data_IF_295103666712
#
_entry.id   IF_295103666712
#
_cell.length_a   1.000
_cell.length_b   1.000
_cell.length_c   1.000
_cell.angle_alpha   90.00
_cell.angle_beta   90.00
_cell.angle_gamma   90.00
#
_symmetry.space_group_name_H-M   'P 1'
#
loop_
_entity.id
_entity.type
_entity.pdbx_description
1 polymer ?
#
# COMPACT_ATOMS: atom_id res chain seq x y z
N UNK A 1 -61.35 42.80 31.71
CA UNK A 1 -61.53 42.94 30.15
C UNK A 1 -60.69 42.00 29.55
N UNK A 2 -61.16 40.90 29.06
CA UNK A 2 -61.00 40.26 28.04
C UNK A 2 -60.67 40.09 26.62
N UNK A 3 -60.21 39.01 26.43
CA UNK A 3 -60.81 37.89 25.89
C UNK A 3 -59.34 36.70 25.89
N UNK A 4 -60.08 35.37 26.35
CA UNK A 4 -59.73 33.96 25.96
C UNK A 4 -59.03 33.66 24.34
N UNK A 5 -57.88 33.47 23.88
CA UNK A 5 -58.13 32.40 22.85
C UNK A 5 -57.57 30.80 23.57
N UNK A 6 -58.22 30.15 23.42
CA UNK A 6 -58.05 28.37 24.21
C UNK A 6 -57.95 28.41 22.36
N UNK A 7 -56.73 27.14 22.22
CA UNK A 7 -56.65 26.24 20.69
C UNK A 7 -56.09 25.23 21.71
N UNK A 8 -56.58 23.86 22.33
CA UNK A 8 -56.22 22.65 22.36
C UNK A 8 -56.86 22.21 20.71
N UNK A 9 -55.43 21.10 20.55
CA UNK A 9 -55.80 20.07 19.70
C UNK A 9 -55.02 19.26 19.55
N UNK A 10 -55.43 17.83 20.22
CA UNK A 10 -54.87 16.75 20.13
C UNK A 10 -54.04 15.80 19.35
N UNK A 11 -52.74 15.68 19.39
CA UNK A 11 -52.76 13.62 18.28
C UNK A 11 -51.12 13.49 18.89
N UNK A 12 -52.04 12.76 19.60
CA UNK A 12 -50.87 10.89 19.71
C UNK A 12 -49.88 11.31 19.01
N UNK A 13 -48.92 10.18 20.24
CA UNK A 13 -47.30 9.56 20.09
C UNK A 13 -47.31 8.39 19.03
N UNK A 14 -46.32 8.00 18.76
CA UNK A 14 -45.58 7.50 18.07
C UNK A 14 -45.05 7.43 16.35
N UNK A 15 -43.72 7.79 16.46
CA UNK A 15 -43.33 6.70 15.18
C UNK A 15 -41.58 6.81 15.69
N UNK A 16 -41.88 5.39 16.41
CA UNK A 16 -40.51 4.99 16.81
C UNK A 16 -39.31 5.07 15.51
N UNK A 17 -38.39 6.10 16.10
CA UNK A 17 -37.09 5.88 15.17
C UNK A 17 -36.48 4.78 15.20
N UNK A 18 -36.53 4.56 14.44
CA UNK A 18 -35.80 2.53 13.51
C UNK A 18 -34.22 3.54 13.54
N UNK A 19 -33.62 2.83 14.63
CA UNK A 19 -32.10 3.01 14.38
C UNK A 19 -31.56 1.87 13.57
N UNK A 20 -32.07 1.82 12.22
CA UNK A 20 -31.23 1.54 11.27
C UNK A 20 -29.66 1.17 11.94
N UNK A 21 -29.60 0.22 12.57
CA UNK A 21 -27.82 -0.06 12.45
C UNK A 21 -27.93 -0.22 10.70
N UNK A 22 -27.34 0.40 10.31
CA UNK A 22 -26.47 0.09 9.27
C UNK A 22 -25.33 -1.02 9.55
N UNK A 23 -25.60 -2.18 9.48
CA UNK A 23 -24.29 -3.01 9.15
C UNK A 23 -23.65 -2.41 8.08
N UNK A 24 -22.47 -1.93 8.22
CA UNK A 24 -21.27 -2.06 7.56
C UNK A 24 -21.63 -3.08 7.31
N UNK A 25 -21.53 -3.97 6.56
CA UNK A 25 -20.99 -5.28 6.02
C UNK A 25 -19.48 -5.33 5.67
N UNK A 26 -19.09 -5.50 7.22
CA UNK A 26 -17.35 -5.80 6.85
C UNK A 26 -17.13 -6.73 6.13
N UNK A 27 -17.39 -6.12 4.84
CA UNK A 27 -16.60 -7.69 3.66
C UNK A 27 -15.54 -8.02 4.05
N UNK A 28 -14.90 -9.16 4.62
CA UNK A 28 -13.94 -9.46 4.21
C UNK A 28 -12.77 -8.83 3.87
N UNK A 29 -12.15 -7.78 4.88
CA UNK A 29 -10.84 -7.20 4.18
C UNK A 29 -9.58 -8.10 3.49
N UNK A 30 -10.35 -7.83 2.14
CA UNK A 30 -9.41 -8.63 0.90
C UNK A 30 -7.88 -8.14 1.32
N UNK A 31 -7.24 -6.94 2.49
CA UNK A 31 -5.96 -6.60 2.28
C UNK A 31 -4.58 -7.86 2.92
N UNK A 32 -4.11 -7.26 2.04
CA UNK A 32 -2.76 -8.31 2.34
C UNK A 32 -1.94 -8.01 3.08
N UNK A 33 -1.82 -7.92 4.55
CA UNK A 33 -0.37 -7.19 5.44
C UNK A 33 0.91 -7.80 4.51
N UNK A 34 1.57 -7.01 4.48
CA UNK A 34 2.90 -7.04 4.27
C UNK A 34 4.12 -5.68 4.79
N UNK A 35 5.00 -6.46 4.90
CA UNK A 35 6.04 -5.47 5.48
C UNK A 35 7.13 -4.71 4.62
N UNK A 36 7.46 -3.65 4.48
CA UNK A 36 8.89 -2.86 3.66
C UNK A 36 10.19 -3.36 4.30
N UNK A 37 10.44 -4.00 3.25
CA UNK A 37 12.25 -4.19 2.94
C UNK A 37 12.95 -2.75 3.52
N UNK A 38 13.98 -2.58 3.97
CA UNK A 38 14.60 -1.27 3.70
C UNK A 38 16.50 -2.26 3.89
N UNK A 39 17.12 -0.91 3.51
CA UNK A 39 18.51 -0.60 3.61
C UNK A 39 19.02 -1.78 1.79
N UNK A 40 18.69 -1.84 1.10
CA UNK A 40 18.98 -2.46 -0.37
C UNK A 40 19.07 -0.72 -1.21
N UNK A 41 20.07 -1.13 -2.25
CA UNK A 41 19.96 -0.32 -3.55
C UNK A 41 20.13 -1.69 -4.60
N UNK A 42 19.27 -1.01 -5.59
CA UNK A 42 18.68 -1.46 -6.95
C UNK A 42 20.20 -1.70 -7.77
N UNK A 43 20.41 -2.84 -8.29
CA UNK A 43 21.46 -3.52 -9.33
C UNK A 43 20.88 -3.22 -10.57
N UNK A 44 21.10 -2.42 -11.44
CA UNK A 44 20.23 -2.54 -13.17
C UNK A 44 20.13 -1.00 -13.27
N UNK A 45 19.82 -0.98 -14.70
CA UNK A 45 19.39 0.19 -15.30
C UNK A 45 18.11 0.23 -15.94
N UNK A 46 17.06 -0.05 -14.98
CA UNK A 46 15.64 -0.29 -15.63
C UNK A 46 15.19 1.67 -16.09
N UNK A 47 14.94 0.80 -17.74
CA UNK A 47 14.18 2.26 -18.64
C UNK A 47 12.58 2.63 -18.37
N UNK A 48 11.83 1.35 -17.55
CA UNK A 48 10.87 1.23 -18.01
C UNK A 48 10.40 1.02 -16.62
N UNK A 49 8.88 1.36 -16.12
CA UNK A 49 8.22 0.27 -14.22
C UNK A 49 8.59 -1.01 -14.48
N UNK A 50 8.38 -1.45 -13.97
CA UNK A 50 8.80 -2.76 -13.53
C UNK A 50 8.99 -3.33 -12.22
N UNK A 51 7.77 -4.52 -12.25
CA UNK A 51 7.42 -5.43 -11.05
C UNK A 51 8.42 -6.35 -11.34
N UNK A 52 9.28 -6.58 -10.16
CA UNK A 52 9.77 -8.09 -9.87
C UNK A 52 8.94 -9.04 -8.51
N UNK A 53 9.16 -10.18 -8.95
CA UNK A 53 9.04 -11.55 -7.79
C UNK A 53 9.96 -11.94 -7.54
N UNK A 54 10.32 -12.03 -6.21
CA UNK A 54 11.89 -12.26 -5.63
C UNK A 54 11.20 -13.12 -4.77
N UNK A 55 11.70 -14.60 -5.20
CA UNK A 55 11.38 -15.90 -4.05
C UNK A 55 12.37 -16.88 -3.52
N UNK A 56 13.98 -16.49 -3.56
CA UNK A 56 14.68 -16.91 -3.29
C UNK A 56 16.19 -15.91 -2.72
N UNK A 57 16.83 -16.17 -2.17
CA UNK A 57 17.84 -14.68 -1.41
C UNK A 57 19.13 -15.08 -2.89
N UNK A 58 19.02 -15.86 -3.62
CA UNK A 58 19.45 -15.76 -4.90
C UNK A 58 19.48 -14.47 -6.00
N UNK A 59 17.70 -14.49 -6.37
CA UNK A 59 17.39 -13.69 -6.86
C UNK A 59 16.94 -12.39 -6.47
N UNK A 60 17.04 -12.32 -5.38
CA UNK A 60 17.13 -10.60 -4.24
C UNK A 60 18.64 -10.36 -4.76
N UNK A 61 19.43 -11.45 -4.34
CA UNK A 61 21.32 -10.96 -4.54
C UNK A 61 21.55 -10.23 -5.93
N UNK A 62 20.66 -11.12 -6.74
CA UNK A 62 20.62 -10.42 -8.31
C UNK A 62 20.47 -8.81 -8.67
N UNK A 63 18.98 -8.90 -8.28
CA UNK A 63 18.71 -7.54 -8.16
C UNK A 63 18.70 -6.23 -7.19
N UNK A 64 19.35 -6.76 -6.06
CA UNK A 64 19.64 -5.34 -5.02
C UNK A 64 20.85 -6.30 -4.11
N UNK A 65 21.56 -5.27 -4.34
CA UNK A 65 22.82 -4.83 -3.10
C UNK A 65 22.38 -4.52 -1.59
N UNK A 66 22.70 -5.39 -1.23
CA UNK A 66 22.66 -4.42 0.24
C UNK A 66 23.57 -3.17 0.65
N UNK A 67 22.48 -2.41 1.12
CA UNK A 67 23.31 -0.66 1.72
C UNK A 67 23.16 -1.21 3.57
N UNK A 68 24.01 -1.45 4.03
CA UNK A 68 24.13 -1.35 5.50
C UNK A 68 24.68 -0.33 5.69
N UNK A 69 24.08 0.26 7.34
CA UNK A 69 24.56 1.60 7.63
C UNK A 69 25.02 1.69 9.08
N UNK A 70 25.91 2.39 10.18
CA UNK A 70 25.97 2.11 11.28
C UNK A 70 24.84 2.44 11.93
N UNK A 71 24.52 1.89 13.40
CA UNK A 71 23.55 2.07 14.23
C UNK A 71 22.02 1.33 14.31
N UNK A 72 21.20 1.74 14.54
CA UNK A 72 20.45 0.92 15.05
C UNK A 72 19.10 0.66 13.78
N UNK A 73 18.80 -0.11 13.47
CA UNK A 73 18.47 -0.31 11.77
C UNK A 73 18.80 -0.38 10.96
N UNK A 74 20.38 -0.10 10.57
CA UNK A 74 20.79 -0.22 9.86
C UNK A 74 21.36 -1.12 8.67
N UNK A 75 21.17 -2.98 9.67
CA UNK A 75 21.03 -3.77 8.75
C UNK A 75 19.97 -4.06 7.65
N UNK A 76 20.67 -4.44 6.48
CA UNK A 76 19.07 -4.70 5.42
C UNK A 76 18.35 -6.01 5.76
N UNK A 77 17.04 -5.25 5.36
CA UNK A 77 15.74 -6.57 6.01
C UNK A 77 16.44 -8.00 5.58
N UNK A 78 16.23 -8.77 6.31
CA UNK A 78 16.52 -9.95 6.52
C UNK A 78 15.34 -11.05 5.87
N UNK A 79 15.17 -11.51 4.89
CA UNK A 79 14.19 -12.20 4.28
C UNK A 79 14.11 -13.78 4.69
N UNK A 80 13.06 -14.50 5.06
CA UNK A 80 12.81 -15.90 5.06
C UNK A 80 12.06 -16.59 3.60
N UNK A 81 12.80 -16.27 2.78
CA UNK A 81 12.23 -17.11 1.73
C UNK A 81 11.45 -18.69 1.45
N UNK A 82 11.46 -19.10 3.02
CA UNK A 82 10.95 -20.20 3.21
C UNK A 82 9.17 -19.86 3.64
N UNK A 83 9.10 -18.94 3.97
CA UNK A 83 7.47 -18.03 4.34
C UNK A 83 6.97 -17.32 3.89
N UNK A 84 8.30 -16.29 2.86
CA UNK A 84 7.50 -15.31 2.47
C UNK A 84 8.44 -15.10 0.85
N UNK A 85 7.94 -14.03 -0.17
CA UNK A 85 8.44 -13.99 -1.03
C UNK A 85 8.58 -11.93 -1.17
N UNK A 86 9.07 -11.67 -1.84
CA UNK A 86 9.38 -10.24 -2.17
C UNK A 86 8.60 -9.30 -3.36
N UNK A 87 8.14 -8.40 -3.26
CA UNK A 87 7.75 -7.80 -4.35
C UNK A 87 8.50 -6.60 -4.62
N UNK A 88 9.34 -5.87 -5.51
CA UNK A 88 10.03 -4.92 -5.73
C UNK A 88 9.18 -3.88 -6.82
N UNK A 89 8.98 -3.09 -6.45
CA UNK A 89 8.69 -1.88 -7.84
C UNK A 89 9.73 -1.17 -8.06
N UNK A 90 10.16 -0.78 -9.10
CA UNK A 90 11.22 0.07 -9.86
C UNK A 90 11.07 0.58 -10.77
N UNK A 91 11.24 1.78 -10.68
CA UNK A 91 10.83 2.82 -11.44
C UNK A 91 12.43 3.44 -12.17
N UNK A 92 11.72 4.14 -14.08
CA UNK A 92 12.98 4.22 -14.40
C UNK A 92 14.26 5.23 -13.68
N UNK A 93 14.93 5.24 -14.29
CA UNK A 93 15.96 6.54 -13.62
C UNK A 93 15.35 7.97 -13.46
N UNK A 94 15.74 8.70 -12.75
CA UNK A 94 14.88 9.83 -12.88
C UNK A 94 16.03 10.81 -12.09
N UNK A 95 16.39 12.41 -12.45
CA UNK A 95 16.98 13.10 -12.34
C UNK A 95 15.97 14.24 -11.40
N UNK A 96 15.13 13.63 -11.15
CA UNK A 96 13.84 14.56 -10.25
C UNK A 96 13.75 13.91 -8.82
N UNK A 97 13.56 14.28 -7.58
CA UNK A 97 13.50 14.19 -6.42
C UNK A 97 12.39 12.86 -6.44
N UNK A 98 12.40 12.36 -6.10
CA UNK A 98 11.14 11.32 -6.24
C UNK A 98 10.67 10.67 -4.66
N UNK A 99 9.38 10.38 -4.37
CA UNK A 99 9.09 9.95 -3.56
C UNK A 99 8.06 8.51 -3.84
N UNK A 100 8.67 7.19 -3.70
CA UNK A 100 7.68 5.95 -4.13
C UNK A 100 7.65 5.45 -3.34
N UNK A 101 6.52 5.38 -2.84
CA UNK A 101 6.20 4.20 -1.46
C UNK A 101 4.90 3.50 -1.46
N UNK A 102 5.22 2.24 -1.07
CA UNK A 102 3.66 1.21 -1.08
C UNK A 102 2.39 1.99 -0.48
N UNK A 103 1.26 1.85 -0.46
CA UNK A 103 0.31 2.44 0.15
C UNK A 103 -0.55 0.83 0.81
N UNK A 104 -1.31 0.02 -0.42
CA UNK A 104 -2.01 -1.12 0.08
C UNK A 104 -1.70 -2.21 -0.91
N UNK A 105 -1.90 -3.55 -0.44
CA UNK A 105 -1.52 -4.45 -1.29
C UNK A 105 -3.13 -4.80 -1.07
N UNK A 106 -3.88 -5.38 -1.83
CA UNK A 106 -5.86 -5.83 -1.87
C UNK A 106 -5.44 -7.29 -2.95
N UNK A 107 -5.94 -8.13 -2.41
CA UNK A 107 -6.27 -9.49 -3.04
C UNK A 107 -7.50 -8.91 -3.86
N UNK A 108 -7.44 -9.04 -5.07
CA UNK A 108 -8.71 -9.07 -5.87
C UNK A 108 -9.04 -10.79 -6.31
N UNK A 109 -9.65 -10.61 -7.14
CA UNK A 109 -10.14 -12.54 -7.39
C UNK A 109 -9.41 -13.18 -7.64
N UNK A 110 -8.33 -12.70 -8.60
CA UNK A 110 -7.06 -13.63 -9.51
C UNK A 110 -6.03 -12.62 -9.18
N UNK A 111 -5.93 -11.45 -8.80
CA UNK A 111 -4.59 -10.75 -8.76
C UNK A 111 -4.55 -9.78 -8.01
N UNK A 112 -3.08 -9.55 -7.33
CA UNK A 112 -3.13 -8.43 -5.99
C UNK A 112 -3.15 -6.66 -6.79
N UNK A 113 -3.71 -6.14 -6.24
CA UNK A 113 -3.67 -5.14 -6.61
C UNK A 113 -2.48 -3.78 -5.75
N UNK A 114 -1.40 -3.90 -6.35
CA UNK A 114 -0.39 -2.77 -5.74
C UNK A 114 -0.56 -1.52 -5.83
N UNK A 115 -1.28 -0.55 -4.52
CA UNK A 115 -1.61 0.51 -4.61
C UNK A 115 -0.50 0.94 -4.46
N UNK A 116 0.29 2.26 -4.94
CA UNK A 116 1.61 3.25 -4.29
C UNK A 116 1.22 4.48 -4.67
N UNK A 117 2.08 5.38 -3.89
CA UNK A 117 1.87 6.44 -3.87
C UNK A 117 3.60 7.40 -4.81
N UNK A 118 3.10 8.09 -5.95
CA UNK A 118 4.28 8.65 -6.29
C UNK A 118 4.53 10.16 -6.24
N UNK A 119 5.41 10.85 -5.84
CA UNK A 119 5.28 12.49 -5.97
C UNK A 119 6.65 12.58 -6.22
N UNK A 120 6.72 13.48 -7.52
CA UNK A 120 8.00 14.73 -8.59
C UNK A 120 7.99 15.49 -8.04
N UNK A 121 8.93 16.29 -7.34
CA UNK A 121 9.74 17.12 -6.95
C UNK A 121 10.82 17.97 -7.92
N UNK A 122 11.72 18.82 -7.53
CA UNK A 122 12.51 19.45 -8.51
C UNK A 122 13.46 18.71 -9.07
N UNK A 123 13.95 19.03 -10.18
CA UNK A 123 15.45 19.03 -11.03
C UNK A 123 16.40 18.59 -10.10
N UNK A 124 17.05 17.41 -9.81
CA UNK A 124 18.32 17.68 -8.93
C UNK A 124 19.63 17.17 -9.97
N UNK A 125 20.74 17.82 -9.45
CA UNK A 125 22.69 17.64 -10.18
C UNK A 125 22.72 15.40 -10.78
N UNK A 126 22.04 14.75 -10.14
CA UNK A 126 22.29 13.30 -10.04
C UNK A 126 21.15 12.81 -10.31
N UNK A 127 21.05 11.23 -11.10
CA UNK A 127 20.45 10.72 -11.12
C UNK A 127 19.91 9.81 -10.39
N UNK A 128 18.81 8.87 -9.74
CA UNK A 128 18.08 8.42 -9.08
C UNK A 128 17.79 7.27 -9.59
N UNK A 129 16.96 5.79 -9.20
CA UNK A 129 16.17 4.93 -9.42
C UNK A 129 15.42 4.83 -8.40
N UNK A 130 14.32 5.07 -8.28
CA UNK A 130 13.27 5.11 -7.18
C UNK A 130 12.90 3.41 -7.05
N UNK A 131 12.64 2.97 -6.18
CA UNK A 131 12.07 2.00 -5.77
C UNK A 131 11.45 1.79 -4.64
N UNK A 132 10.62 0.44 -4.26
CA UNK A 132 10.61 -0.07 -3.04
C UNK A 132 10.44 -1.38 -2.71
N UNK A 133 10.54 -2.16 -1.86
CA UNK A 133 10.45 -3.86 -1.45
C UNK A 133 9.21 -4.00 -0.46
N UNK A 134 8.47 -4.65 -0.97
CA UNK A 134 7.43 -5.10 0.32
C UNK A 134 7.60 -6.81 0.08
N UNK A 135 7.68 -7.15 1.49
CA UNK A 135 7.60 -9.08 1.91
C UNK A 135 6.16 -9.07 1.98
N UNK A 136 5.91 -10.39 1.85
CA UNK A 136 4.15 -11.03 1.80
C UNK A 136 4.27 -12.43 1.69
N UNK A 137 3.54 -12.70 2.78
CA UNK A 137 3.57 -14.43 2.62
C UNK A 137 3.16 -14.77 1.28
N UNK A 138 4.09 -16.38 1.41
CA UNK A 138 4.30 -16.83 0.17
C UNK A 138 2.98 -17.69 -0.18
N UNK A 139 2.56 -18.00 0.30
CA UNK A 139 0.61 -18.33 -0.36
C UNK A 139 -0.08 -17.28 -1.39
N UNK A 140 0.47 -15.56 -1.62
CA UNK A 140 0.09 -15.49 -2.54
C UNK A 140 0.93 -15.24 -3.86
N UNK A 141 2.35 -15.76 -3.99
CA UNK A 141 3.21 -16.28 -5.15
C UNK A 141 2.56 -16.10 -6.01
N UNK A 142 1.64 -16.90 -6.62
CA UNK A 142 1.07 -17.64 -7.71
C UNK A 142 0.23 -16.23 -8.20
N UNK A 143 -0.16 -15.32 -7.73
CA UNK A 143 -0.85 -13.90 -8.12
C UNK A 143 -0.38 -13.28 -8.71
N UNK A 144 -0.90 -12.53 -9.75
CA UNK A 144 -0.36 -11.57 -10.79
C UNK A 144 -0.18 -10.76 -9.86
N UNK A 145 0.59 -9.55 -10.06
CA UNK A 145 0.50 -8.36 -9.38
C UNK A 145 -0.11 -6.82 -10.64
N UNK A 146 -0.94 -6.13 -10.03
CA UNK A 146 -0.83 -4.90 -10.86
C UNK A 146 -0.83 -3.93 -10.37
N UNK A 147 0.14 -3.09 -10.38
CA UNK A 147 -0.08 -1.62 -10.15
C UNK A 147 -0.50 -0.57 -10.29
N UNK A 148 -0.69 0.19 -9.47
CA UNK A 148 -1.87 1.43 -9.21
C UNK A 148 -1.46 2.47 -8.48
N UNK A 149 -1.30 3.92 -9.00
CA UNK A 149 -1.22 4.86 -8.42
C UNK A 149 -2.26 5.41 -7.58
N UNK A 150 -2.19 5.41 -6.59
CA UNK A 150 -2.80 5.74 -4.84
C UNK A 150 -2.69 7.58 -5.35
N UNK A 151 -4.12 8.30 -5.24
CA UNK A 151 -3.93 9.68 -5.07
C UNK A 151 -4.27 9.76 -3.30
N UNK A 152 -4.20 10.51 -2.78
CA UNK A 152 -4.36 11.28 -1.23
C UNK A 152 -5.35 11.74 -1.22
#
# INVERSE_FOLDING_TARGET
MMKKLLLAFAATMLLLSSCGTHKTVVGNSNIVNYTEAHNFFHIGDESRPIIKKITSQENLAKEFGEAAFMGKGGEPTKINFNKYFAIAYILPQTNRKTLLAPLSLTLKRKHLELQYKLEKGKVQSFFTQPFFIIVVDKKYVDYKIVEIEGWD
#
